data_IF_079785583669
#
_entry.id   IF_079785583669
#
_cell.length_a   1.000
_cell.length_b   1.000
_cell.length_c   1.000
_cell.angle_alpha   90.00
_cell.angle_beta   90.00
_cell.angle_gamma   90.00
#
_symmetry.space_group_name_H-M   'P 1'
#
loop_
_entity.id
_entity.type
_entity.pdbx_description
1 polymer ?
#
# COMPACT_ATOMS: atom_id res chain seq x y z
N UNK A 1 9.66 -35.61 3.10
CA UNK A 1 9.03 -34.80 4.15
C UNK A 1 7.76 -34.26 3.64
N UNK A 2 7.38 -33.70 2.56
CA UNK A 2 5.88 -33.66 1.72
C UNK A 2 5.33 -35.14 1.94
N UNK A 3 5.96 -35.91 1.57
CA UNK A 3 4.82 -37.43 1.91
C UNK A 3 4.86 -37.84 2.80
N UNK A 4 5.04 -37.26 3.96
CA UNK A 4 4.97 -37.72 4.86
C UNK A 4 3.52 -37.24 5.67
N UNK A 5 3.73 -35.51 5.91
CA UNK A 5 2.81 -34.50 6.39
C UNK A 5 1.52 -34.27 5.57
N UNK A 6 1.69 -34.78 3.90
CA UNK A 6 0.49 -34.80 2.99
C UNK A 6 0.39 -36.12 2.91
N UNK A 7 0.90 -36.53 1.87
CA UNK A 7 0.83 -38.14 1.39
C UNK A 7 1.70 -37.99 0.05
N UNK A 8 2.20 -38.66 -0.39
CA UNK A 8 3.25 -38.91 -1.97
C UNK A 8 2.34 -37.99 -2.97
N UNK A 9 1.00 -38.13 -3.13
CA UNK A 9 0.32 -37.52 -4.09
C UNK A 9 -0.20 -36.42 -3.79
N UNK A 10 -0.12 -34.59 -4.04
CA UNK A 10 -0.90 -34.22 -3.19
C UNK A 10 -1.11 -32.56 -4.30
N UNK A 11 -1.61 -31.51 -4.34
CA UNK A 11 -1.83 -30.54 -4.68
C UNK A 11 -1.12 -29.56 -5.43
N UNK A 12 -0.41 -29.05 -4.71
CA UNK A 12 0.26 -27.65 -5.11
C UNK A 12 1.59 -27.48 -4.40
N UNK A 13 2.96 -27.45 -5.30
CA UNK A 13 4.22 -27.72 -4.72
C UNK A 13 4.47 -26.24 -5.31
N UNK A 14 5.28 -25.53 -4.64
CA UNK A 14 5.64 -24.31 -4.70
C UNK A 14 6.87 -23.97 -4.56
N UNK A 15 8.19 -23.16 -5.33
CA UNK A 15 9.06 -22.72 -4.97
C UNK A 15 9.81 -21.69 -5.74
N UNK A 16 10.51 -20.89 -5.34
CA UNK A 16 11.92 -20.45 -6.18
C UNK A 16 11.96 -21.08 -8.02
N UNK A 17 11.99 -20.20 -9.13
CA UNK A 17 12.25 -20.47 -10.14
C UNK A 17 13.49 -21.12 -10.33
N UNK A 18 14.07 -20.98 -9.73
CA UNK A 18 15.68 -21.33 -9.34
C UNK A 18 15.67 -23.05 -8.64
N UNK A 19 14.74 -23.40 -8.09
CA UNK A 19 14.22 -24.63 -7.56
C UNK A 19 13.47 -25.67 -8.71
N UNK A 20 13.05 -25.50 -10.04
CA UNK A 20 12.88 -25.91 -10.82
C UNK A 20 13.86 -27.19 -11.36
N UNK A 21 15.44 -26.68 -11.47
CA UNK A 21 16.14 -27.81 -11.88
C UNK A 21 17.32 -27.44 -11.15
N UNK A 22 18.10 -27.90 -10.46
CA UNK A 22 18.22 -29.19 -10.71
C UNK A 22 16.62 -29.92 -9.25
N UNK A 23 16.74 -29.46 -8.36
CA UNK A 23 15.97 -29.42 -6.95
C UNK A 23 14.50 -30.44 -7.25
N UNK A 24 13.71 -29.70 -7.73
CA UNK A 24 12.09 -29.98 -7.87
C UNK A 24 12.01 -31.30 -8.88
N UNK A 25 13.02 -31.37 -9.86
CA UNK A 25 12.92 -31.99 -10.68
C UNK A 25 13.67 -33.35 -10.21
N UNK A 26 14.53 -33.54 -9.34
CA UNK A 26 14.86 -34.57 -8.03
C UNK A 26 14.13 -35.14 -7.13
N UNK A 27 13.23 -33.83 -6.78
CA UNK A 27 11.86 -34.46 -6.00
C UNK A 27 11.42 -35.49 -6.56
N UNK A 28 10.55 -35.18 -7.88
CA UNK A 28 9.74 -35.70 -8.57
C UNK A 28 10.40 -36.84 -8.75
N UNK A 29 12.18 -36.65 -8.90
CA UNK A 29 12.06 -38.28 -9.69
C UNK A 29 12.45 -39.50 -8.51
N UNK A 30 13.08 -38.67 -7.20
CA UNK A 30 13.09 -39.62 -5.72
C UNK A 30 11.49 -40.07 -5.35
N UNK A 31 10.51 -39.31 -5.84
CA UNK A 31 9.00 -39.28 -5.50
C UNK A 31 8.15 -40.67 -6.24
N UNK A 32 8.46 -40.75 -7.55
CA UNK A 32 8.26 -41.18 -8.14
C UNK A 32 9.25 -42.53 -8.32
N UNK A 33 9.96 -42.51 -7.87
CA UNK A 33 10.65 -43.89 -8.14
C UNK A 33 10.22 -44.54 -6.58
N UNK A 34 10.20 -44.34 -5.87
CA UNK A 34 9.95 -44.45 -4.35
C UNK A 34 8.66 -45.00 -4.77
N UNK A 35 7.64 -44.59 -5.23
CA UNK A 35 5.81 -44.58 -4.86
C UNK A 35 5.42 -44.42 -6.43
N UNK A 36 4.53 -45.22 -6.64
CA UNK A 36 4.03 -45.94 -8.01
C UNK A 36 2.59 -44.56 -8.28
N UNK A 37 1.92 -44.13 -7.44
CA UNK A 37 1.02 -43.28 -7.40
C UNK A 37 1.42 -42.21 -6.99
N UNK A 38 3.07 -41.47 -6.53
CA UNK A 38 3.06 -40.23 -6.33
C UNK A 38 3.56 -39.16 -7.28
N UNK A 39 3.12 -38.12 -6.15
CA UNK A 39 2.89 -36.70 -7.75
C UNK A 39 2.50 -35.53 -7.12
N UNK A 40 2.86 -34.63 -8.17
CA UNK A 40 1.90 -33.34 -7.61
C UNK A 40 1.04 -32.78 -8.94
N UNK A 41 -0.12 -32.16 -8.73
CA UNK A 41 -1.08 -31.94 -9.54
C UNK A 41 -0.02 -30.27 -10.26
N UNK A 42 0.12 -29.10 -9.35
CA UNK A 42 0.59 -28.28 -9.81
C UNK A 42 1.73 -27.47 -8.77
N UNK A 43 2.47 -27.17 -9.90
CA UNK A 43 4.13 -26.62 -9.60
C UNK A 43 3.85 -25.26 -9.65
N UNK A 44 3.94 -24.38 -8.77
CA UNK A 44 4.25 -22.89 -8.60
C UNK A 44 5.56 -22.37 -9.01
N UNK A 45 6.41 -21.67 -9.08
CA UNK A 45 6.90 -20.96 -9.26
C UNK A 45 7.21 -19.61 -9.28
N UNK A 46 7.88 -18.79 -8.61
CA UNK A 46 8.46 -17.32 -8.31
C UNK A 46 9.50 -16.97 -8.98
N UNK A 47 8.94 -16.12 -9.75
CA UNK A 47 9.84 -15.27 -10.30
C UNK A 47 11.20 -14.52 -9.46
N UNK A 48 12.86 -14.18 -9.97
CA UNK A 48 13.46 -13.75 -9.06
C UNK A 48 13.09 -12.11 -9.00
N UNK A 49 13.94 -11.92 -7.76
CA UNK A 49 14.04 -10.28 -7.48
C UNK A 49 15.66 -10.03 -7.94
N UNK A 50 15.48 -9.53 -8.59
CA UNK A 50 16.61 -8.25 -9.06
C UNK A 50 16.95 -7.33 -8.68
N UNK A 51 17.99 -6.42 -8.69
CA UNK A 51 18.51 -5.02 -7.76
C UNK A 51 18.95 -4.59 -9.06
N UNK A 52 18.33 -3.42 -9.41
CA UNK A 52 18.70 -2.25 -10.77
C UNK A 52 19.04 -3.37 -11.97
N UNK A 53 17.90 -4.71 -12.25
CA UNK A 53 17.97 -5.48 -13.24
C UNK A 53 19.37 -6.29 -13.18
N UNK A 54 20.25 -6.50 -12.13
CA UNK A 54 20.89 -7.05 -12.31
C UNK A 54 20.68 -8.10 -10.91
N UNK A 55 21.32 -9.59 -11.47
CA UNK A 55 21.12 -10.60 -10.23
C UNK A 55 21.77 -10.19 -8.87
N UNK A 56 20.90 -10.65 -7.87
CA UNK A 56 21.57 -10.03 -6.48
C UNK A 56 22.43 -11.21 -6.06
N UNK A 57 24.04 -10.57 -5.62
CA UNK A 57 25.02 -11.25 -5.61
C UNK A 57 25.60 -10.63 -4.21
N UNK A 58 25.87 -11.23 -3.04
CA UNK A 58 26.79 -10.73 -1.64
C UNK A 58 28.01 -10.46 -2.31
N UNK A 59 28.88 -10.92 -3.38
CA UNK A 59 29.58 -10.21 -3.77
C UNK A 59 29.66 -9.28 -4.24
N UNK A 60 28.67 -8.32 -5.06
CA UNK A 60 28.02 -7.04 -6.14
C UNK A 60 28.13 -6.04 -4.69
N UNK A 61 27.86 -6.47 -3.59
CA UNK A 61 27.57 -5.35 -1.71
C UNK A 61 25.87 -4.79 -2.33
N UNK A 62 25.39 -5.37 -3.72
CA UNK A 62 23.97 -4.98 -4.01
C UNK A 62 22.87 -5.56 -3.47
N UNK A 63 22.90 -5.98 -2.41
CA UNK A 63 21.79 -6.77 -1.65
C UNK A 63 21.45 -6.12 0.00
N UNK A 64 20.45 -5.85 -0.33
CA UNK A 64 19.36 -5.64 0.91
C UNK A 64 18.47 -6.61 1.67
N UNK A 65 19.03 -6.82 2.92
CA UNK A 65 18.55 -7.74 3.79
C UNK A 65 16.65 -7.10 4.18
N UNK A 66 15.67 -7.88 4.18
CA UNK A 66 14.58 -7.29 4.83
C UNK A 66 14.67 -6.31 6.40
N UNK A 67 15.52 -6.79 7.40
CA UNK A 67 15.78 -5.87 8.48
C UNK A 67 16.37 -4.42 8.33
N UNK A 68 17.37 -4.37 7.14
CA UNK A 68 18.06 -3.11 6.39
C UNK A 68 16.76 -2.46 5.92
N UNK A 69 15.70 -2.75 5.22
CA UNK A 69 14.99 -2.24 4.51
C UNK A 69 13.87 -1.50 5.43
N UNK A 70 13.13 -3.08 6.02
CA UNK A 70 12.45 -2.84 7.64
C UNK A 70 12.75 -1.18 8.26
N UNK A 71 14.28 -1.13 8.14
CA UNK A 71 14.69 0.16 9.36
C UNK A 71 14.40 1.83 8.41
N UNK A 72 13.90 1.29 7.31
CA UNK A 72 13.43 2.89 6.51
C UNK A 72 12.17 3.08 6.12
N UNK A 73 11.61 1.81 5.76
CA UNK A 73 10.30 1.25 5.46
C UNK A 73 9.61 0.41 6.14
N UNK A 74 7.60 0.80 5.77
CA UNK A 74 7.24 0.12 6.70
C UNK A 74 6.85 -1.40 6.26
N UNK A 75 7.17 -2.31 7.12
CA UNK A 75 6.94 -3.87 6.66
C UNK A 75 5.66 -4.04 5.38
N UNK A 76 4.92 -3.18 5.58
CA UNK A 76 3.80 -3.43 4.87
C UNK A 76 3.97 -2.76 2.66
N UNK A 77 4.20 -1.73 3.47
CA UNK A 77 5.09 -1.07 2.07
C UNK A 77 6.12 -2.16 1.29
N UNK A 78 6.80 -2.62 1.85
CA UNK A 78 7.40 -3.78 1.42
C UNK A 78 6.86 -4.97 0.42
N UNK A 79 6.05 -5.22 1.56
CA UNK A 79 5.04 -6.44 1.26
C UNK A 79 4.42 -6.17 0.28
N UNK A 80 3.57 -4.44 -0.14
CA UNK A 80 2.85 -3.91 -1.11
C UNK A 80 3.83 -4.27 -2.40
N UNK A 81 4.69 -3.61 -2.23
CA UNK A 81 5.70 -3.76 -3.69
C UNK A 81 6.00 -4.75 -4.15
N UNK A 82 6.33 -6.20 -2.94
CA UNK A 82 6.76 -7.64 -3.21
C UNK A 82 5.18 -8.25 -4.86
N UNK A 83 4.13 -7.18 -4.06
CA UNK A 83 2.81 -8.10 -4.88
C UNK A 83 2.75 -6.95 -5.96
N UNK A 84 3.00 -6.27 -6.08
CA UNK A 84 3.11 -4.78 -7.46
C UNK A 84 3.38 -5.49 -9.09
N UNK A 85 3.85 -6.85 -8.64
CA UNK A 85 3.99 -7.67 -9.96
C UNK A 85 3.65 -9.16 -9.78
N UNK A 86 3.04 -9.36 -10.89
CA UNK A 86 2.62 -10.69 -10.87
C UNK A 86 3.85 -11.76 -10.46
N UNK A 87 3.23 -12.96 -9.13
CA UNK A 87 3.97 -13.73 -8.62
C UNK A 87 5.37 -14.19 -9.48
N UNK A 88 4.95 -14.59 -10.70
CA UNK A 88 5.58 -15.35 -11.52
C UNK A 88 6.83 -14.53 -12.47
N UNK A 89 6.10 -13.34 -12.33
CA UNK A 89 7.59 -11.70 -13.29
C UNK A 89 8.50 -12.01 -12.32
N UNK A 90 10.20 -11.55 -13.09
CA UNK A 90 10.99 -11.11 -12.39
C UNK A 90 10.76 -9.85 -11.47
N UNK A 91 10.70 -9.38 -10.25
CA UNK A 91 10.98 -8.19 -9.98
C UNK A 91 12.16 -7.40 -9.38
N UNK A 92 12.11 -6.10 -10.41
CA UNK A 92 13.37 -5.39 -10.16
C UNK A 92 13.40 -4.69 -8.88
N UNK A 93 13.59 -4.62 -7.46
CA UNK A 93 14.00 -3.70 -6.84
C UNK A 93 14.50 -2.40 -6.87
N UNK A 94 14.13 -1.41 -6.99
CA UNK A 94 15.01 -0.19 -6.41
C UNK A 94 13.95 0.58 -5.27
N UNK A 95 14.99 1.66 -4.66
CA UNK A 95 13.82 2.79 -3.44
C UNK A 95 12.76 3.08 -4.00
N UNK A 96 12.98 3.96 -5.24
CA UNK A 96 11.71 4.83 -5.99
C UNK A 96 10.90 3.87 -6.07
N UNK A 97 10.42 2.56 -6.27
CA UNK A 97 9.28 1.55 -6.36
C UNK A 97 8.95 1.23 -4.66
N UNK A 98 9.73 1.37 -3.72
CA UNK A 98 9.48 1.29 -2.20
C UNK A 98 9.05 2.68 -2.06
N UNK A 99 9.22 3.72 -2.71
CA UNK A 99 8.66 4.99 -2.21
C UNK A 99 7.34 5.03 -2.77
N UNK A 100 7.17 4.65 -3.72
CA UNK A 100 5.59 4.28 -4.64
C UNK A 100 4.83 3.83 -3.73
N UNK A 101 5.16 1.78 -3.25
CA UNK A 101 4.55 1.39 -2.72
C UNK A 101 4.18 2.26 -1.41
N UNK A 102 4.93 3.00 -0.60
CA UNK A 102 5.05 3.26 0.60
C UNK A 102 3.30 4.70 0.72
N UNK A 103 4.19 5.20 -0.52
CA UNK A 103 2.66 6.32 -0.38
C UNK A 103 1.35 6.16 -0.81
N UNK A 104 1.37 4.60 -1.88
CA UNK A 104 0.12 4.10 -2.12
C UNK A 104 -0.36 3.79 -0.67
N UNK A 105 0.25 2.77 -0.30
CA UNK A 105 -0.22 2.60 1.32
C UNK A 105 -0.63 3.38 2.59
N UNK A 106 -0.23 4.47 2.65
CA UNK A 106 -0.33 5.59 3.47
C UNK A 106 -1.40 6.44 2.83
N UNK A 107 -1.25 6.20 1.58
CA UNK A 107 -3.13 7.32 0.75
C UNK A 107 -4.43 5.99 1.33
N UNK A 108 -3.97 4.64 1.40
CA UNK A 108 -4.96 3.79 2.00
C UNK A 108 -5.37 4.03 3.04
N UNK A 109 -4.51 3.45 4.13
CA UNK A 109 -4.69 3.84 5.19
C UNK A 109 -5.41 4.99 5.84
N UNK A 110 -4.92 6.12 5.16
CA UNK A 110 -5.39 7.63 5.53
C UNK A 110 -6.75 7.82 5.50
N UNK A 111 -7.05 7.00 4.23
CA UNK A 111 -8.28 7.27 3.69
C UNK A 111 -9.23 6.62 4.53
N UNK A 112 -8.92 5.44 4.72
CA UNK A 112 -9.63 4.48 6.10
C UNK A 112 -9.87 5.14 7.41
N UNK A 113 -8.57 5.83 8.22
CA UNK A 113 -8.43 6.73 9.15
C UNK A 113 -9.53 7.62 8.93
N UNK A 114 -9.59 8.76 7.81
CA UNK A 114 -10.62 9.74 7.80
C UNK A 114 -11.86 9.39 7.80
N UNK A 115 -11.82 7.91 7.47
CA UNK A 115 -13.31 7.50 6.82
C UNK A 115 -13.85 7.16 8.59
N UNK A 116 -12.90 6.79 9.98
CA UNK A 116 -13.73 6.05 10.96
C UNK A 116 -13.63 7.36 11.82
N UNK A 117 -12.89 8.19 10.83
CA UNK A 117 -13.55 10.19 12.28
C UNK A 117 -14.44 10.09 12.28
N UNK A 118 -14.95 10.02 10.04
CA UNK A 118 -15.83 10.54 9.79
C UNK A 118 -17.23 10.34 10.37
N UNK A 119 -17.16 8.80 10.34
CA UNK A 119 -18.47 8.15 11.26
C UNK A 119 -18.61 8.23 12.61
N UNK A 120 -17.38 8.52 13.35
CA UNK A 120 -17.71 8.53 14.91
C UNK A 120 -18.59 9.42 15.11
N UNK A 121 -19.14 10.65 14.96
CA UNK A 121 -19.99 11.68 15.40
C UNK A 121 -21.45 10.84 14.81
N UNK A 122 -21.59 9.83 14.13
CA UNK A 122 -22.95 9.38 13.90
C UNK A 122 -23.05 8.04 14.12
N UNK A 123 -22.63 7.25 15.59
CA UNK A 123 -22.29 6.27 15.67
C UNK A 123 -23.80 5.68 16.17
N UNK A 124 -23.89 6.28 17.58
CA UNK A 124 -24.98 6.50 17.96
C UNK A 124 -26.77 6.68 17.23
N UNK A 125 -26.68 7.87 15.71
CA UNK A 125 -27.60 7.38 15.13
C UNK A 125 -28.17 6.17 13.72
N UNK A 126 -26.33 6.15 13.75
CA UNK A 126 -26.49 4.34 12.84
C UNK A 126 -27.35 3.27 14.01
N UNK A 127 -26.66 3.42 15.32
CA UNK A 127 -26.98 2.21 16.08
C UNK A 127 -28.82 2.32 16.20
N UNK A 128 -29.59 3.61 16.17
CA UNK A 128 -30.74 4.07 16.53
C UNK A 128 -32.02 3.69 15.46
N UNK A 129 -30.83 3.37 14.30
CA UNK A 129 -32.06 3.20 12.51
C UNK A 129 -31.86 1.69 12.58
N UNK A 130 -31.34 1.06 13.91
CA UNK A 130 -31.78 -0.62 13.89
C UNK A 130 -31.43 -1.57 11.94
N UNK A 131 -30.77 -0.91 11.49
CA UNK A 131 -30.30 -1.45 10.18
C UNK A 131 -31.74 -1.11 9.01
N UNK A 132 -32.68 0.08 9.16
CA UNK A 132 -33.65 0.32 8.04
C UNK A 132 -33.03 1.24 6.87
N UNK A 133 -31.92 1.85 7.11
CA UNK A 133 -31.58 2.52 5.87
C UNK A 133 -30.59 1.59 5.37
N UNK A 134 -30.65 1.59 4.18
CA UNK A 134 -30.17 0.96 2.97
C UNK A 134 -28.78 1.79 2.28
N UNK A 135 -28.03 0.99 2.07
CA UNK A 135 -26.89 1.58 0.54
C UNK A 135 -27.47 1.92 -0.47
N UNK A 136 -27.10 3.43 -0.48
CA UNK A 136 -27.08 4.17 -2.03
C UNK A 136 -26.82 2.87 -3.08
N UNK A 137 -27.48 3.26 -4.02
CA UNK A 137 -27.28 2.49 -5.98
C UNK A 137 -25.62 2.72 -6.05
N UNK A 138 -25.19 3.99 -6.17
CA UNK A 138 -23.75 4.42 -6.43
C UNK A 138 -23.09 3.82 -5.68
N UNK A 139 -23.30 3.08 -4.23
CA UNK A 139 -22.39 2.30 -3.44
C UNK A 139 -21.97 1.11 -3.65
N UNK A 140 -23.36 0.60 -3.97
CA UNK A 140 -23.57 -1.15 -4.15
C UNK A 140 -22.94 -1.00 -5.52
N UNK A 141 -23.09 -0.38 -6.81
CA UNK A 141 -21.98 0.29 -7.95
C UNK A 141 -20.38 -0.19 -7.39
N UNK A 142 -20.39 0.21 -6.58
CA UNK A 142 -18.67 0.57 -6.14
C UNK A 142 -18.28 -1.04 -5.54
N UNK A 143 -19.19 -1.36 -4.97
CA UNK A 143 -18.88 -2.40 -3.75
C UNK A 143 -18.54 -3.97 -4.81
N UNK A 144 -19.88 -3.71 -5.80
CA UNK A 144 -19.81 -4.84 -6.68
C UNK A 144 -18.54 -4.85 -7.57
N UNK A 145 -18.69 -3.72 -8.32
CA UNK A 145 -17.12 -3.75 -9.16
C UNK A 145 -15.69 -3.80 -8.66
N UNK A 146 -15.68 -3.48 -7.15
CA UNK A 146 -14.76 -3.63 -6.24
C UNK A 146 -14.71 -5.54 -6.41
N UNK A 147 -15.28 -6.07 -5.40
CA UNK A 147 -15.54 -7.58 -4.89
C UNK A 147 -15.12 -8.61 -6.69
N UNK A 148 -15.95 -7.73 -8.11
CA UNK A 148 -16.08 -8.60 -9.36
C UNK A 148 -14.57 -8.28 -9.67
N UNK A 149 -14.00 -7.29 -9.92
CA UNK A 149 -12.68 -6.73 -10.28
C UNK A 149 -11.74 -7.71 -9.54
N UNK A 150 -11.89 -8.07 -8.39
CA UNK A 150 -11.01 -8.21 -7.41
C UNK A 150 -10.95 -9.98 -7.09
N UNK A 151 -12.19 -10.29 -7.66
CA UNK A 151 -12.37 -11.79 -7.88
C UNK A 151 -11.77 -12.21 -9.21
N UNK A 152 -12.31 -11.51 -9.82
CA UNK A 152 -11.66 -11.72 -11.61
C UNK A 152 -9.83 -11.88 -11.55
N UNK A 153 -9.41 -11.17 -10.59
CA UNK A 153 -8.17 -10.76 -10.88
C UNK A 153 -7.20 -12.17 -10.26
N UNK A 154 -8.15 -12.14 -8.96
CA UNK A 154 -6.80 -13.47 -7.94
C UNK A 154 -7.21 -14.79 -8.71
N UNK A 155 -8.84 -14.66 -9.56
CA UNK A 155 -8.98 -16.31 -10.09
C UNK A 155 -8.18 -16.42 -10.91
N UNK A 156 -7.56 -15.12 -12.02
CA UNK A 156 -6.75 -15.01 -12.87
C UNK A 156 -4.68 -15.33 -12.19
N UNK A 157 -4.08 -16.62 -11.97
CA UNK A 157 -3.38 -17.23 -11.41
C UNK A 157 -2.97 -16.54 -10.41
N UNK A 158 -3.76 -15.67 -9.34
CA UNK A 158 -3.10 -14.75 -8.12
C UNK A 158 -2.84 -13.22 -8.70
N UNK A 159 -3.12 -12.86 -9.96
CA UNK A 159 -2.74 -11.62 -10.31
C UNK A 159 -2.91 -10.66 -9.32
N UNK A 160 -1.94 -10.02 -8.41
CA UNK A 160 -1.83 -9.31 -7.36
C UNK A 160 -1.33 -8.24 -7.86
N UNK A 161 -1.06 -7.99 -8.88
CA UNK A 161 -0.18 -6.31 -9.67
C UNK A 161 -1.64 -5.23 -9.79
N UNK A 162 -1.52 -4.35 -9.47
CA UNK A 162 -2.27 -3.19 -9.50
C UNK A 162 -3.77 -3.55 -8.92
N UNK A 163 -3.76 -4.81 -7.81
CA UNK A 163 -4.85 -4.75 -7.21
C UNK A 163 -5.31 -3.63 -6.47
N UNK A 164 -4.62 -2.57 -5.90
CA UNK A 164 -5.02 -1.48 -4.98
C UNK A 164 -5.17 -0.35 -6.23
N UNK A 165 -5.10 -0.59 -7.61
CA UNK A 165 -5.61 0.64 -8.31
C UNK A 165 -7.04 0.01 -8.51
N UNK A 166 -7.79 0.99 -10.31
CA UNK A 166 -9.12 0.37 -10.50
C UNK A 166 -9.77 0.54 -9.74
N UNK A 167 -11.07 -0.43 -9.70
CA UNK A 167 -11.81 -0.74 -8.24
C UNK A 167 -11.97 -0.23 -6.93
N UNK A 168 -10.41 -0.70 -6.88
CA UNK A 168 -10.16 -0.44 -5.47
C UNK A 168 -9.92 1.17 -5.05
N UNK A 169 -9.30 1.47 -6.05
CA UNK A 169 -9.15 3.29 -5.76
C UNK A 169 -10.44 3.96 -6.02
N UNK A 170 -11.36 3.28 -6.74
CA UNK A 170 -12.37 4.38 -7.11
C UNK A 170 -13.34 4.58 -5.57
N UNK A 171 -13.11 3.05 -5.17
CA UNK A 171 -14.02 2.80 -3.41
C UNK A 171 -13.11 3.96 -2.54
N UNK A 172 -12.09 3.83 -2.41
CA UNK A 172 -11.63 5.01 -1.76
C UNK A 172 -11.97 6.50 -2.01
N UNK A 173 -11.88 6.54 -3.37
CA UNK A 173 -12.52 8.27 -4.37
C UNK A 173 -13.82 8.17 -3.53
N UNK A 174 -14.64 7.57 -3.63
CA UNK A 174 -15.85 7.42 -3.24
C UNK A 174 -16.19 7.36 -2.08
N UNK A 175 -15.10 7.24 -0.99
CA UNK A 175 -14.98 7.64 0.66
C UNK A 175 -14.75 9.27 1.05
N UNK A 176 -13.72 9.53 0.36
CA UNK A 176 -13.20 10.80 0.21
C UNK A 176 -13.98 11.77 -0.28
N UNK A 177 -15.01 11.60 -1.22
CA UNK A 177 -15.54 12.29 -1.69
C UNK A 177 -17.21 12.55 -1.03
N UNK A 178 -17.10 11.59 -0.37
CA UNK A 178 -18.37 11.36 0.31
C UNK A 178 -18.31 12.14 1.99
N UNK A 179 -17.13 11.90 2.91
CA UNK A 179 -17.28 12.33 3.42
C UNK A 179 -17.08 13.79 3.54
N UNK A 180 -16.75 14.59 2.87
CA UNK A 180 -17.00 16.45 3.22
C UNK A 180 -18.35 16.38 2.75
N UNK A 181 -19.32 15.42 2.56
CA UNK A 181 -20.53 15.79 1.80
C UNK A 181 -21.79 15.68 3.50
N UNK A 182 -20.94 14.82 3.88
CA UNK A 182 -22.59 14.33 5.25
C UNK A 182 -22.71 15.24 5.70
N UNK A 183 -22.02 16.65 6.75
CA UNK A 183 -22.81 17.70 7.22
C UNK A 183 -23.72 18.16 6.53
N UNK A 184 -23.64 18.28 5.17
CA UNK A 184 -24.75 19.15 4.25
C UNK A 184 -26.00 18.24 3.81
N UNK A 185 -26.04 16.90 4.31
CA UNK A 185 -27.07 15.81 3.87
C UNK A 185 -28.40 15.70 4.69
N UNK A 186 -29.33 15.89 4.33
CA UNK A 186 -31.11 15.30 5.60
C UNK A 186 -30.37 14.18 5.59
N UNK A 187 -31.13 14.03 7.03
CA UNK A 187 -31.28 12.94 7.82
C UNK A 187 -31.26 11.70 7.02
N UNK A 188 -32.10 11.02 6.98
CA UNK A 188 -32.62 10.08 5.78
C UNK A 188 -31.45 9.80 4.03
N UNK A 189 -31.02 10.85 4.03
CA UNK A 189 -30.12 10.60 2.78
C UNK A 189 -28.36 10.52 3.28
N UNK A 190 -28.41 10.82 4.59
CA UNK A 190 -27.27 10.93 5.41
C UNK A 190 -27.01 9.54 6.27
N UNK A 191 -27.97 9.23 6.61
CA UNK A 191 -27.72 7.36 7.13
C UNK A 191 -27.58 6.49 6.22
N UNK A 192 -28.19 6.82 4.72
CA UNK A 192 -27.79 5.83 4.00
C UNK A 192 -26.72 6.26 3.32
N UNK A 193 -25.82 7.18 3.45
CA UNK A 193 -24.48 6.82 3.12
C UNK A 193 -23.73 6.77 3.87
N UNK A 194 -24.38 6.72 5.23
CA UNK A 194 -23.54 6.14 6.30
C UNK A 194 -23.26 5.07 6.46
N UNK A 195 -24.27 4.08 6.36
CA UNK A 195 -24.17 2.48 5.99
C UNK A 195 -23.51 2.87 4.32
N UNK A 196 -23.94 2.92 3.67
CA UNK A 196 -22.43 2.55 2.13
C UNK A 196 -21.31 3.29 2.99
N UNK A 197 -20.76 4.17 3.29
CA UNK A 197 -19.39 4.54 3.78
C UNK A 197 -19.12 2.67 4.73
N UNK A 198 -19.70 2.32 5.74
CA UNK A 198 -19.00 1.19 6.56
C UNK A 198 -18.93 0.20 5.88
N UNK A 199 -20.12 -0.32 4.04
CA UNK A 199 -20.17 -1.78 3.54
C UNK A 199 -18.70 -0.89 2.79
N UNK A 200 -18.62 -0.49 2.28
CA UNK A 200 -17.66 0.09 1.02
C UNK A 200 -16.15 0.06 2.08
N UNK A 201 -15.80 0.44 3.06
CA UNK A 201 -14.94 0.06 3.97
C UNK A 201 -14.51 -1.60 4.72
N UNK A 202 -15.75 -2.10 4.63
CA UNK A 202 -15.68 -3.91 4.83
C UNK A 202 -15.49 -4.41 3.78
N UNK A 203 -15.64 -3.87 2.51
CA UNK A 203 -15.48 -4.57 1.16
C UNK A 203 -13.87 -4.10 1.02
N UNK A 204 -13.56 -3.08 1.31
CA UNK A 204 -12.14 -2.90 0.61
C UNK A 204 -11.15 -3.58 2.24
N UNK A 205 -11.42 -3.48 3.43
CA UNK A 205 -11.38 -4.44 4.01
C UNK A 205 -11.07 -6.12 3.99
N UNK A 206 -11.83 -6.68 3.06
CA UNK A 206 -11.75 -8.11 2.79
C UNK A 206 -10.89 -8.05 1.89
N UNK A 207 -10.55 -6.64 0.90
CA UNK A 207 -9.59 -7.13 0.10
C UNK A 207 -7.67 -7.02 0.85
N UNK A 208 -8.01 -5.89 1.49
CA UNK A 208 -6.53 -5.73 2.46
C UNK A 208 -6.00 -7.10 2.88
N UNK A 209 -7.21 -7.73 3.63
CA UNK A 209 -7.01 -8.81 4.27
C UNK A 209 -6.36 -9.90 3.74
N UNK A 210 -7.09 -10.51 2.83
CA UNK A 210 -6.60 -11.43 1.62
C UNK A 210 -5.21 -11.19 0.96
N UNK A 211 -4.68 -9.97 1.27
CA UNK A 211 -3.62 -9.36 0.74
C UNK A 211 -2.44 -9.29 1.59
N UNK A 212 -2.86 -9.66 2.83
CA UNK A 212 -2.12 -9.72 4.07
C UNK A 212 -1.53 -8.17 4.46
N UNK A 213 -2.42 -6.79 3.88
CA UNK A 213 -2.31 -5.55 4.13
C UNK A 213 -3.32 -5.22 5.41
N UNK A 214 -3.63 -6.06 5.78
CA UNK A 214 -4.13 -5.68 7.57
C UNK A 214 -3.18 -5.97 9.20
N UNK A 215 -3.20 -5.67 9.93
CA UNK A 215 -2.78 -6.24 10.83
C UNK A 215 -3.56 -5.92 12.13
N UNK A 216 -3.35 -6.37 13.16
CA UNK A 216 -4.02 -5.98 14.30
C UNK A 216 -3.82 -4.08 15.53
N UNK A 217 -3.14 -3.54 14.26
CA UNK A 217 -2.88 -2.14 14.83
C UNK A 217 -3.80 -1.64 14.16
N UNK A 218 -3.92 -0.40 14.99
CA UNK A 218 -5.12 0.70 14.42
C UNK A 218 -4.56 1.10 12.60
N UNK A 219 -5.76 2.00 12.40
CA UNK A 219 -4.47 2.92 11.17
C UNK A 219 -3.91 4.18 11.80
N UNK A 220 -4.33 4.43 12.93
CA UNK A 220 -3.84 5.48 13.23
C UNK A 220 -2.52 5.17 13.79
N UNK A 221 -2.42 3.93 14.03
CA UNK A 221 -0.96 3.23 14.84
C UNK A 221 -0.38 3.46 13.34
N UNK A 222 -0.46 2.20 12.43
CA UNK A 222 0.27 2.29 11.05
C UNK A 222 0.50 3.09 10.50
N UNK A 223 -0.47 4.50 10.15
CA UNK A 223 0.05 5.92 9.74
C UNK A 223 1.07 6.32 10.42
N UNK A 224 1.12 6.01 11.86
CA UNK A 224 2.52 6.70 12.51
C UNK A 224 3.89 5.91 12.33
N UNK A 225 4.11 4.32 12.52
CA UNK A 225 4.61 4.01 12.03
C UNK A 225 5.25 4.44 10.82
N UNK A 226 4.75 4.56 9.70
CA UNK A 226 4.32 5.05 8.04
C UNK A 226 5.35 6.63 8.50
N UNK A 227 5.10 7.16 9.06
CA UNK A 227 5.49 8.48 9.40
C UNK A 227 6.64 8.50 9.75
N UNK A 228 6.61 7.89 11.00
CA UNK A 228 8.27 7.65 11.95
C UNK A 228 9.29 6.97 10.48
N UNK A 229 8.95 6.38 9.99
CA UNK A 229 9.96 5.99 8.97
C UNK A 229 10.50 6.59 7.77
N UNK A 230 9.17 7.19 7.07
CA UNK A 230 9.29 8.77 6.25
C UNK A 230 10.17 9.73 7.43
N UNK A 231 10.32 10.10 8.19
CA UNK A 231 11.50 10.75 9.17
C UNK A 231 13.03 10.14 9.21
N UNK A 232 13.13 8.64 9.34
CA UNK A 232 13.89 8.38 9.16
C UNK A 232 14.81 7.95 7.73
N UNK A 233 14.25 8.67 6.90
CA UNK A 233 14.73 8.13 5.50
C UNK A 233 15.19 9.48 5.49
N UNK A 234 14.19 10.70 5.84
CA UNK A 234 14.62 12.12 5.25
C UNK A 234 15.68 12.93 6.28
N UNK A 235 16.00 12.12 7.56
CA UNK A 235 16.98 12.18 8.41
C UNK A 235 16.73 13.32 8.93
N UNK A 236 15.02 13.56 9.12
CA UNK A 236 14.46 14.70 9.91
C UNK A 236 13.79 14.11 10.70
N UNK A 237 13.40 14.74 11.96
CA UNK A 237 12.78 14.80 13.26
C UNK A 237 11.36 15.52 13.25
N UNK A 238 10.51 15.40 13.71
CA UNK A 238 9.59 15.78 14.01
C UNK A 238 9.39 17.26 14.49
N UNK A 239 10.19 17.55 15.36
CA UNK A 239 10.33 19.46 16.04
C UNK A 239 11.04 19.47 14.63
N UNK A 240 12.03 19.25 13.44
CA UNK A 240 12.16 20.17 12.13
C UNK A 240 11.31 20.51 11.42
N UNK A 241 10.51 19.19 11.43
CA UNK A 241 8.70 19.61 10.28
C UNK A 241 7.82 20.44 11.15
N UNK A 242 7.82 20.70 12.30
CA UNK A 242 7.55 21.96 12.91
C UNK A 242 8.16 23.00 13.11
N UNK A 243 8.98 23.40 12.63
CA UNK A 243 9.83 24.26 12.82
C UNK A 243 10.02 24.99 11.07
N UNK A 244 9.71 23.98 10.27
CA UNK A 244 9.49 23.90 8.96
C UNK A 244 8.12 25.00 8.58
N UNK A 245 7.22 24.33 9.17
CA UNK A 245 5.86 24.84 9.26
C UNK A 245 5.55 26.04 9.97
N UNK A 246 6.43 26.42 10.86
CA UNK A 246 6.25 27.60 11.27
C UNK A 246 6.76 28.80 10.48
N UNK A 247 8.23 28.07 10.27
CA UNK A 247 8.59 29.22 8.94
C UNK A 247 7.97 29.71 7.94
N UNK A 248 7.30 28.48 7.43
CA UNK A 248 6.16 28.39 6.41
C UNK A 248 4.92 29.43 6.53
N UNK A 249 4.52 29.53 8.12
CA UNK A 249 3.10 30.19 8.42
C UNK A 249 3.92 31.94 8.63
N UNK A 250 5.10 32.16 9.17
CA UNK A 250 5.49 33.38 9.03
C UNK A 250 6.10 34.05 7.92
N UNK A 251 5.95 33.44 6.92
CA UNK A 251 6.40 33.41 5.80
C UNK A 251 5.22 33.93 4.62
N UNK A 252 4.17 33.02 4.88
CA UNK A 252 2.99 33.53 4.56
C UNK A 252 2.18 34.85 5.10
N UNK A 253 2.34 35.14 6.14
CA UNK A 253 2.06 35.99 7.30
C UNK A 253 2.48 37.47 6.51
N UNK A 254 4.10 37.39 6.25
CA UNK A 254 4.97 38.41 5.39
C UNK A 254 4.80 38.60 3.94
N UNK A 255 3.73 37.53 3.40
CA UNK A 255 3.32 37.49 1.89
C UNK A 255 4.67 37.65 1.04
N UNK A 256 5.67 36.55 1.92
CA UNK A 256 6.60 36.12 0.78
C UNK A 256 6.42 34.90 0.32
N UNK A 257 5.54 34.75 -0.58
CA UNK A 257 5.22 33.59 -0.71
C UNK A 257 6.37 32.20 -1.86
N UNK A 258 7.20 32.89 -2.43
CA UNK A 258 8.40 32.23 -2.87
C UNK A 258 9.05 31.43 -1.72
N UNK A 259 9.60 32.22 -0.60
CA UNK A 259 9.89 31.28 0.69
C UNK A 259 8.83 30.74 1.34
N UNK A 260 7.72 30.24 1.44
CA UNK A 260 6.78 29.50 1.65
C UNK A 260 6.68 28.40 0.67
N UNK A 261 7.20 28.84 -0.94
CA UNK A 261 6.99 27.63 -2.05
C UNK A 261 8.89 26.68 -1.57
N UNK A 262 9.49 27.71 -1.08
CA UNK A 262 10.55 26.36 -1.25
C UNK A 262 10.64 25.94 0.04
N UNK A 263 10.21 26.25 0.86
CA UNK A 263 10.25 24.89 2.29
C UNK A 263 9.13 23.90 1.75
N UNK A 264 8.02 24.14 1.11
CA UNK A 264 7.12 22.91 0.39
C UNK A 264 7.72 22.04 -0.43
N UNK A 265 8.71 22.89 -1.50
CA UNK A 265 9.69 21.88 -2.29
C UNK A 265 10.88 21.42 -1.47
N UNK A 266 11.53 21.47 -0.57
CA UNK A 266 13.00 21.34 0.12
C UNK A 266 12.25 19.85 0.57
N UNK A 267 10.93 19.83 1.87
CA UNK A 267 10.21 19.13 2.64
C UNK A 267 9.80 17.77 1.42
N UNK A 268 9.42 17.99 0.28
CA UNK A 268 8.62 17.15 -0.92
C UNK A 268 9.81 16.72 -1.81
N UNK A 269 11.54 16.81 -1.82
CA UNK A 269 12.32 16.40 -1.98
C UNK A 269 13.16 15.23 -0.54
N UNK A 270 12.43 15.42 0.40
CA UNK A 270 12.39 14.30 1.49
C UNK A 270 11.41 13.76 1.57
N UNK A 271 10.56 13.48 0.43
CA UNK A 271 9.39 12.56 0.35
C UNK A 271 8.20 13.03 1.73
N UNK A 272 8.08 14.57 2.13
CA UNK A 272 7.46 15.01 2.75
C UNK A 272 6.28 15.91 2.33
N UNK A 273 5.04 16.19 2.28
CA UNK A 273 4.24 16.60 1.71
C UNK A 273 3.41 17.73 2.68
N UNK A 274 3.19 18.78 2.77
CA UNK A 274 2.78 20.11 3.44
C UNK A 274 1.02 19.98 3.33
N UNK A 275 -0.36 20.08 3.91
CA UNK A 275 -0.94 20.31 3.29
C UNK A 275 -1.89 20.96 4.78
N UNK A 276 -2.35 22.14 3.50
CA UNK A 276 -3.31 22.90 4.76
C UNK A 276 -4.83 22.43 4.96
N UNK A 277 -5.44 21.83 6.09
CA UNK A 277 -6.31 21.54 7.00
C UNK A 277 -7.56 22.56 7.42
N UNK A 278 -8.38 23.45 7.05
CA UNK A 278 -8.93 24.55 7.75
C UNK A 278 -7.67 25.76 7.65
N UNK A 279 -7.33 25.57 9.55
CA UNK A 279 -6.38 26.48 9.83
C UNK A 279 -5.26 25.96 10.56
N UNK A 280 -4.88 24.90 10.25
CA UNK A 280 -3.78 23.73 10.73
C UNK A 280 -3.12 23.65 9.22
N UNK A 281 -2.08 23.40 9.90
CA UNK A 281 -1.31 22.93 8.74
C UNK A 281 -0.24 21.37 8.83
N UNK A 282 -0.57 20.59 8.46
CA UNK A 282 0.05 19.16 8.54
C UNK A 282 1.02 18.46 7.58
N UNK A 283 1.61 17.21 8.03
CA UNK A 283 2.42 16.49 7.21
C UNK A 283 1.82 15.61 6.55
N UNK A 284 2.65 14.93 5.87
CA UNK A 284 2.15 13.47 5.33
C UNK A 284 3.53 13.03 4.40
N UNK A 285 3.68 11.70 4.17
CA UNK A 285 4.60 10.99 3.61
C UNK A 285 4.29 11.20 2.12
N UNK A 286 5.02 11.76 1.03
CA UNK A 286 5.11 11.46 -0.20
C UNK A 286 5.78 11.06 -0.99
N UNK A 287 5.48 10.87 -2.54
CA UNK A 287 6.61 10.11 -3.28
C UNK A 287 7.55 11.29 -2.94
N UNK A 288 9.09 10.78 -2.92
CA UNK A 288 10.44 12.16 -3.11
C UNK A 288 10.56 12.86 -4.45
N UNK A 289 10.26 14.25 -4.68
CA UNK A 289 10.70 14.73 -6.19
C UNK A 289 12.43 14.54 -6.29
N UNK A 290 12.53 14.06 -7.35
CA UNK A 290 13.46 14.20 -7.86
C UNK A 290 13.83 15.81 -7.35
N UNK A 291 15.40 16.33 -7.09
CA UNK A 291 15.73 17.91 -7.03
C UNK A 291 16.16 17.67 -8.21
N UNK A 292 15.42 18.63 -8.60
CA UNK A 292 16.10 19.47 -10.30
C UNK A 292 17.33 19.41 -9.81
N UNK A 293 18.42 18.66 -10.71
CA UNK A 293 19.82 19.31 -11.03
C UNK A 293 19.57 20.36 -11.94
N UNK A 294 19.46 21.39 -11.49
CA UNK A 294 20.08 22.51 -11.74
C UNK A 294 21.13 23.42 -11.70
N UNK A 295 22.27 21.71 -11.92
CA UNK A 295 23.79 22.46 -12.23
C UNK A 295 23.70 21.98 -13.63
N UNK A 296 23.58 22.99 -15.12
CA UNK A 296 23.63 23.14 -16.21
C UNK A 296 24.91 22.29 -16.14
N UNK A 297 25.37 21.54 -16.90
CA UNK A 297 26.71 20.97 -17.46
C UNK A 297 26.95 22.28 -18.59
N UNK A 298 28.18 23.13 -17.94
CA UNK A 298 28.65 23.76 -18.27
C UNK A 298 30.30 23.90 -17.87
N UNK A 299 30.73 22.56 -18.40
CA UNK A 299 31.64 22.65 -18.49
C UNK A 299 32.20 22.07 -19.64
N UNK A 300 32.74 23.17 -20.88
CA UNK A 300 33.82 23.59 -21.55
C UNK A 300 34.35 22.47 -22.47
N UNK A 301 34.85 22.74 -23.54
CA UNK A 301 35.89 22.15 -24.57
C UNK A 301 36.00 20.92 -25.01
#
# INVERSE_FOLDING_TARGET
MSAHYLSPRFDIHGGGADLKFPHHENEIAQTCAACEDGGVNYWLHNGHVTINNEKMAKSKKNFKTIREITESYHPLALRHFLMSAHYRSPLSFSASQLDSSSDALYYVYQTLQDLDDALLPYREAMAEDGGKAQQTAEAKDVINKLKSEFEAKMLDDLNTAHILTGAYQDALKFINASIGKLKKMQKKQRLSMLVSLVEIEKAAREVLDVLGLLTTLSYAEILKEMKQKTLTRAGLSEEDIEQKIEERIMARQKKEFEKSDQIRAELTVHGIALMDIGKETVWRPCFPSQANSSDGDKSTS
#
